data_IF_890225181026
#
_entry.id   IF_890225181026
#
_cell.length_a   1.000
_cell.length_b   1.000
_cell.length_c   1.000
_cell.angle_alpha   90.00
_cell.angle_beta   90.00
_cell.angle_gamma   90.00
#
_symmetry.space_group_name_H-M   'P 1'
#
loop_
_entity.id
_entity.type
_entity.pdbx_description
1 polymer ?
#
# COMPACT_ATOMS: atom_id res chain seq x y z
N UNK A 1 10.30 -110.54 119.90
CA UNK A 1 9.88 -109.06 120.16
C UNK A 1 9.28 -108.28 119.18
N UNK A 2 7.78 -107.67 119.63
CA UNK A 2 7.37 -106.62 119.52
C UNK A 2 7.12 -105.82 117.88
N UNK A 3 5.74 -106.39 117.59
CA UNK A 3 5.15 -105.27 117.48
C UNK A 3 5.48 -104.19 116.45
N UNK A 4 4.99 -103.87 115.08
CA UNK A 4 3.67 -103.49 114.62
C UNK A 4 3.35 -102.60 113.78
N UNK A 5 2.18 -103.45 112.71
CA UNK A 5 1.40 -102.39 112.01
C UNK A 5 1.93 -101.16 111.12
N UNK A 6 1.95 -101.60 109.69
CA UNK A 6 0.89 -100.98 108.86
C UNK A 6 0.51 -101.37 107.72
N UNK A 7 -0.58 -101.71 108.34
CA UNK A 7 -2.47 -101.75 107.20
C UNK A 7 -2.13 -100.29 106.68
N UNK A 8 -2.18 -100.90 105.24
CA UNK A 8 -2.31 -99.22 104.73
C UNK A 8 -1.85 -99.16 103.02
N UNK A 9 -2.48 -99.16 102.12
CA UNK A 9 -1.91 -98.97 100.49
C UNK A 9 -1.67 -100.11 99.89
N UNK A 10 -2.65 -100.93 99.93
CA UNK A 10 -2.38 -102.43 98.99
C UNK A 10 -3.33 -102.36 97.87
N UNK A 11 -4.75 -101.21 97.94
CA UNK A 11 -5.34 -101.30 96.69
C UNK A 11 -5.76 -99.71 96.50
N UNK A 12 -4.56 -99.16 96.07
CA UNK A 12 -4.86 -97.56 95.50
C UNK A 12 -4.24 -98.01 94.21
N UNK A 13 -3.44 -98.68 93.60
CA UNK A 13 -3.08 -98.62 91.91
C UNK A 13 -4.20 -99.23 91.27
N UNK A 14 -4.62 -100.41 91.38
CA UNK A 14 -5.79 -101.12 90.46
C UNK A 14 -6.75 -100.06 90.80
N UNK A 15 -7.58 -99.25 91.50
CA UNK A 15 -8.23 -98.67 91.12
C UNK A 15 -7.83 -96.98 90.48
N UNK A 16 -6.79 -96.59 90.59
CA UNK A 16 -6.19 -95.47 89.77
C UNK A 16 -5.86 -95.79 88.59
N UNK A 17 -5.97 -96.82 88.34
CA UNK A 17 -5.20 -97.63 86.93
C UNK A 17 -6.81 -97.29 85.83
N UNK A 18 -7.95 -98.29 86.44
CA UNK A 18 -9.41 -97.95 85.82
C UNK A 18 -9.84 -96.29 85.93
N UNK A 19 -9.74 -95.75 86.52
CA UNK A 19 -10.18 -94.21 86.92
C UNK A 19 -9.44 -93.14 85.94
N UNK A 20 -7.87 -93.83 85.76
CA UNK A 20 -7.32 -92.38 84.62
C UNK A 20 -7.69 -92.55 83.32
N UNK A 21 -7.69 -94.02 83.47
CA UNK A 21 -8.50 -94.60 81.33
C UNK A 21 -9.41 -93.48 80.96
N UNK A 22 -10.29 -93.31 82.07
CA UNK A 22 -11.43 -92.53 81.59
C UNK A 22 -11.31 -91.20 81.30
N UNK A 23 -10.77 -90.76 81.80
CA UNK A 23 -9.68 -89.51 82.38
C UNK A 23 -8.69 -88.92 81.07
N UNK A 24 -7.67 -90.07 80.78
CA UNK A 24 -7.00 -90.20 79.32
C UNK A 24 -7.98 -90.10 78.40
N UNK A 25 -9.27 -91.12 78.30
CA UNK A 25 -9.59 -91.05 77.23
C UNK A 25 -10.39 -89.65 76.95
N UNK A 26 -11.13 -88.74 77.83
CA UNK A 26 -11.73 -87.28 77.75
C UNK A 26 -10.49 -86.81 77.48
N UNK A 27 -9.43 -86.42 77.78
CA UNK A 27 -8.75 -85.86 77.48
C UNK A 27 -8.26 -85.71 75.73
N UNK A 28 -7.86 -87.10 75.25
CA UNK A 28 -7.48 -87.93 74.10
C UNK A 28 -8.43 -87.20 73.31
N UNK A 29 -10.07 -87.18 73.57
CA UNK A 29 -10.90 -86.87 73.22
C UNK A 29 -11.26 -85.08 72.54
N UNK A 30 -10.78 -84.59 74.25
CA UNK A 30 -10.66 -82.60 73.93
C UNK A 30 -9.40 -82.56 72.71
N UNK A 31 -8.45 -83.23 72.75
CA UNK A 31 -6.91 -83.44 71.95
C UNK A 31 -7.67 -83.49 70.62
N UNK A 32 -8.35 -84.01 70.35
CA UNK A 32 -8.61 -84.46 69.23
C UNK A 32 -9.68 -83.63 68.50
N UNK A 33 -10.88 -83.58 69.44
CA UNK A 33 -11.46 -82.14 69.02
C UNK A 33 -11.22 -80.61 68.74
N UNK A 34 -9.77 -80.59 69.54
CA UNK A 34 -8.95 -78.90 69.26
C UNK A 34 -8.27 -79.32 68.12
N UNK A 35 -7.46 -80.69 67.88
CA UNK A 35 -7.04 -80.56 66.67
C UNK A 35 -7.91 -80.91 65.18
N UNK A 36 -8.80 -81.40 65.31
CA UNK A 36 -10.17 -80.91 64.26
C UNK A 36 -10.30 -79.50 64.36
N UNK A 37 -10.50 -78.85 65.33
CA UNK A 37 -10.97 -77.65 65.03
C UNK A 37 -9.74 -76.55 64.31
N UNK A 38 -8.61 -77.05 64.95
CA UNK A 38 -7.33 -76.21 64.29
C UNK A 38 -7.22 -76.61 63.27
N UNK A 39 -7.82 -77.78 62.63
CA UNK A 39 -7.68 -78.05 61.15
C UNK A 39 -8.55 -77.34 60.37
N UNK A 40 -9.72 -77.41 60.87
CA UNK A 40 -10.52 -76.68 60.00
C UNK A 40 -10.65 -75.32 59.69
N UNK A 41 -9.94 -74.89 61.15
CA UNK A 41 -9.54 -73.17 61.03
C UNK A 41 -8.42 -72.61 60.38
N UNK A 42 -7.65 -73.66 60.05
CA UNK A 42 -6.55 -73.78 59.24
C UNK A 42 -7.03 -73.97 57.39
N UNK A 43 -7.57 -75.18 57.72
CA UNK A 43 -7.98 -74.65 56.19
C UNK A 43 -9.20 -73.86 55.62
N UNK A 44 -10.07 -73.30 56.45
CA UNK A 44 -11.16 -72.13 55.80
C UNK A 44 -9.88 -71.01 55.90
N UNK A 45 -8.79 -70.50 56.76
CA UNK A 45 -7.82 -69.51 56.51
C UNK A 45 -7.05 -69.69 55.30
N UNK A 46 -6.67 -71.11 54.72
CA UNK A 46 -6.08 -70.96 53.64
C UNK A 46 -6.84 -70.80 52.53
N UNK A 47 -8.12 -71.20 52.09
CA UNK A 47 -9.45 -71.06 51.47
C UNK A 47 -9.45 -69.28 51.60
N UNK A 48 -9.66 -68.77 52.47
CA UNK A 48 -9.57 -67.33 51.99
C UNK A 48 -8.89 -66.46 51.47
N UNK A 49 -7.80 -67.55 51.89
CA UNK A 49 -6.35 -66.76 51.46
C UNK A 49 -6.07 -66.86 50.00
N UNK A 50 -6.90 -67.74 49.47
CA UNK A 50 -6.51 -68.29 48.13
C UNK A 50 -7.20 -67.71 47.36
N UNK A 51 -8.90 -67.66 47.90
CA UNK A 51 -10.09 -66.17 47.22
C UNK A 51 -9.31 -64.82 47.10
N UNK A 52 -8.82 -64.76 48.33
CA UNK A 52 -8.48 -63.15 48.05
C UNK A 52 -7.19 -62.83 47.13
N UNK A 53 -6.03 -63.49 47.00
CA UNK A 53 -5.52 -63.95 46.10
C UNK A 53 -5.70 -63.71 44.86
N UNK A 54 -7.04 -64.65 44.30
CA UNK A 54 -7.40 -64.73 43.27
C UNK A 54 -8.32 -63.73 42.78
N UNK A 55 -9.12 -62.97 43.70
CA UNK A 55 -9.35 -61.85 43.32
C UNK A 55 -8.68 -60.37 43.39
N UNK A 56 -7.07 -60.69 43.93
CA UNK A 56 -5.70 -59.50 43.95
C UNK A 56 -5.61 -60.04 42.30
N UNK A 57 -5.40 -60.84 41.68
CA UNK A 57 -4.80 -61.34 40.61
C UNK A 57 -5.59 -61.35 39.60
N UNK A 58 -7.00 -61.50 39.78
CA UNK A 58 -8.37 -61.10 38.58
C UNK A 58 -8.03 -59.72 38.50
N UNK A 59 -8.21 -58.91 39.51
CA UNK A 59 -8.15 -57.66 39.74
C UNK A 59 -7.44 -56.67 38.63
N UNK A 60 -5.85 -56.97 38.95
CA UNK A 60 -4.91 -56.36 38.06
C UNK A 60 -4.44 -56.90 36.91
N UNK A 61 -5.55 -57.98 36.67
CA UNK A 61 -5.22 -58.85 35.10
C UNK A 61 -5.96 -57.75 34.51
N UNK A 62 -7.04 -57.62 34.83
CA UNK A 62 -8.52 -56.30 34.36
C UNK A 62 -7.51 -55.30 34.42
N UNK A 63 -7.01 -54.51 35.26
CA UNK A 63 -6.94 -53.68 35.20
C UNK A 63 -5.10 -52.65 34.38
N UNK A 64 -4.08 -54.05 34.02
CA UNK A 64 -3.36 -54.11 32.88
C UNK A 64 -3.87 -54.55 31.71
N UNK A 65 -5.05 -55.53 31.59
CA UNK A 65 -5.84 -55.62 30.53
C UNK A 65 -6.07 -54.10 30.25
N UNK A 66 -6.97 -53.13 30.80
CA UNK A 66 -7.41 -51.94 30.15
C UNK A 66 -6.13 -50.78 29.90
N UNK A 67 -5.14 -50.90 30.69
CA UNK A 67 -3.87 -49.98 30.64
C UNK A 67 -3.51 -50.78 29.26
N UNK A 68 -3.04 -52.02 28.86
CA UNK A 68 -2.18 -52.12 27.45
C UNK A 68 -3.40 -51.64 26.15
N UNK A 69 -4.78 -51.60 26.49
CA UNK A 69 -5.64 -51.41 25.38
C UNK A 69 -5.63 -49.67 25.19
N UNK A 70 -5.52 -48.75 26.40
CA UNK A 70 -5.83 -47.65 26.26
C UNK A 70 -3.96 -47.34 25.92
N UNK A 71 -3.39 -48.29 26.20
CA UNK A 71 -1.65 -47.49 25.47
C UNK A 71 -1.69 -47.93 23.83
N UNK A 72 -2.22 -49.30 23.34
CA UNK A 72 -2.36 -49.43 22.41
C UNK A 72 -3.12 -48.02 21.15
N UNK A 73 -4.72 -47.92 22.00
CA UNK A 73 -5.44 -46.84 20.90
C UNK A 73 -4.87 -45.23 21.17
N UNK A 74 -3.65 -45.39 22.13
CA UNK A 74 -3.30 -43.63 22.53
C UNK A 74 -1.65 -43.64 20.99
N UNK A 75 -1.14 -44.85 20.97
CA UNK A 75 0.07 -44.96 19.63
C UNK A 75 -0.45 -45.53 18.48
N UNK A 76 -1.85 -45.74 18.15
CA UNK A 76 -2.33 -45.77 17.42
C UNK A 76 -2.70 -44.65 16.59
N UNK A 77 -3.17 -43.23 17.60
CA UNK A 77 -3.46 -42.11 17.50
C UNK A 77 -1.97 -41.10 16.84
N UNK A 78 -1.04 -41.75 17.65
CA UNK A 78 -0.02 -40.72 17.63
C UNK A 78 0.60 -41.04 16.26
N UNK A 79 0.64 -42.24 16.03
CA UNK A 79 0.69 -43.06 14.74
C UNK A 79 0.23 -42.25 13.43
N UNK A 80 -0.69 -42.00 13.43
CA UNK A 80 -1.88 -41.34 12.53
C UNK A 80 -1.70 -40.09 12.24
N UNK A 81 -1.34 -39.51 13.72
CA UNK A 81 -1.21 -38.03 13.67
C UNK A 81 0.38 -37.81 13.17
N UNK A 82 1.49 -38.37 13.65
CA UNK A 82 2.76 -38.49 12.67
C UNK A 82 2.56 -38.55 11.16
N UNK A 83 1.66 -39.59 10.67
CA UNK A 83 1.47 -40.04 9.21
C UNK A 83 1.12 -38.71 8.48
N UNK A 84 -0.36 -38.11 9.25
CA UNK A 84 -0.64 -36.76 8.92
C UNK A 84 0.15 -36.07 8.78
N UNK A 85 1.32 -35.58 9.55
CA UNK A 85 2.06 -34.55 9.76
C UNK A 85 2.83 -34.44 8.78
N UNK A 86 3.55 -35.52 8.50
CA UNK A 86 4.53 -35.93 7.46
C UNK A 86 3.94 -36.14 5.80
N UNK A 87 2.91 -36.01 5.87
CA UNK A 87 2.10 -35.79 4.58
C UNK A 87 2.32 -34.30 4.53
N UNK A 88 1.70 -33.53 5.36
CA UNK A 88 1.41 -32.09 5.44
C UNK A 88 3.00 -31.59 5.46
N UNK A 89 3.99 -31.85 5.83
CA UNK A 89 5.18 -31.25 5.42
C UNK A 89 5.46 -31.35 4.21
N UNK A 90 5.62 -32.68 3.50
CA UNK A 90 6.16 -33.18 2.27
C UNK A 90 5.53 -32.11 1.46
N UNK A 91 3.79 -31.60 1.50
CA UNK A 91 3.20 -30.98 0.93
C UNK A 91 3.43 -29.72 1.18
N UNK A 92 3.87 -28.63 2.28
CA UNK A 92 4.30 -28.11 2.29
C UNK A 92 5.68 -27.36 1.37
N UNK A 93 6.75 -28.68 2.00
CA UNK A 93 8.20 -28.63 0.50
C UNK A 93 7.72 -28.77 -0.92
N UNK A 94 6.81 -29.28 -0.99
CA UNK A 94 6.69 -29.18 -2.81
C UNK A 94 6.30 -28.07 -2.83
N UNK A 95 5.01 -27.15 -2.43
CA UNK A 95 4.67 -25.90 -2.35
C UNK A 95 5.26 -24.82 -2.20
N UNK A 96 6.39 -24.93 -1.66
CA UNK A 96 7.73 -24.29 -1.46
C UNK A 96 8.65 -23.99 -2.19
N UNK A 97 9.10 -25.28 -2.86
CA UNK A 97 9.90 -25.47 -4.17
C UNK A 97 9.33 -25.03 -5.72
N UNK A 98 7.63 -25.38 -5.83
CA UNK A 98 7.52 -24.68 -6.45
C UNK A 98 7.09 -23.14 -6.64
N UNK A 99 7.36 -22.30 -5.09
CA UNK A 99 6.85 -21.27 -5.50
C UNK A 99 8.45 -20.67 -5.37
N UNK A 100 9.73 -21.01 -5.02
CA UNK A 100 10.96 -20.81 -5.38
C UNK A 100 11.39 -21.10 -6.72
N UNK A 101 10.89 -21.74 -7.25
CA UNK A 101 11.12 -21.46 -9.17
C UNK A 101 10.28 -20.80 -9.54
N UNK A 102 9.28 -20.39 -9.27
CA UNK A 102 8.46 -19.62 -10.10
C UNK A 102 9.29 -18.05 -9.37
N UNK A 103 9.41 -17.98 -8.29
CA UNK A 103 10.20 -16.60 -7.93
C UNK A 103 11.42 -16.28 -8.88
N UNK A 104 12.03 -17.56 -9.13
CA UNK A 104 13.37 -17.62 -9.71
C UNK A 104 13.05 -17.46 -11.38
N UNK A 105 11.75 -17.91 -11.89
CA UNK A 105 11.94 -18.13 -13.55
C UNK A 105 11.18 -16.54 -13.86
N UNK A 106 10.07 -15.68 -12.79
CA UNK A 106 10.23 -14.03 -12.61
C UNK A 106 11.07 -13.04 -12.27
N UNK A 107 12.83 -13.53 -11.68
CA UNK A 107 13.41 -12.63 -11.47
C UNK A 107 14.14 -12.46 -12.81
N UNK A 108 14.51 -13.82 -13.74
CA UNK A 108 15.37 -13.76 -14.48
C UNK A 108 14.12 -12.99 -15.74
N UNK A 109 12.71 -13.24 -15.91
CA UNK A 109 11.65 -12.37 -16.81
C UNK A 109 12.14 -10.68 -16.39
N UNK A 110 12.28 -10.33 -15.18
CA UNK A 110 12.70 -8.93 -14.86
C UNK A 110 14.42 -8.90 -15.39
N UNK A 111 14.98 -9.25 -15.22
CA UNK A 111 16.44 -9.49 -16.10
C UNK A 111 16.17 -9.15 -17.16
N UNK A 112 15.51 -9.78 -17.65
CA UNK A 112 15.43 -9.60 -19.71
C UNK A 112 15.06 -8.75 -19.88
N UNK A 113 13.93 -7.96 -19.21
CA UNK A 113 12.91 -6.98 -19.44
C UNK A 113 14.44 -5.66 -19.27
N UNK A 114 14.86 -5.54 -17.91
CA UNK A 114 16.21 -4.56 -17.92
C UNK A 114 16.97 -4.54 -18.34
N UNK A 115 17.27 -5.37 -19.20
CA UNK A 115 18.70 -5.96 -20.38
C UNK A 115 18.17 -4.98 -21.30
N UNK A 116 16.57 -5.47 -21.76
CA UNK A 116 15.54 -4.75 -23.37
C UNK A 116 15.59 -3.68 -23.09
N UNK A 117 15.48 -2.98 -21.46
CA UNK A 117 15.00 -1.22 -21.48
C UNK A 117 16.67 -0.82 -21.86
N UNK A 118 17.62 -1.24 -21.00
CA UNK A 118 18.90 -0.48 -21.39
C UNK A 118 19.00 -0.23 -22.63
N UNK A 119 19.28 -1.32 -23.45
CA UNK A 119 19.18 -1.46 -24.91
C UNK A 119 18.77 -0.13 -25.60
N UNK A 120 17.32 -0.13 -25.72
CA UNK A 120 16.06 1.07 -25.97
C UNK A 120 16.96 1.98 -25.39
N UNK A 121 17.41 2.17 -24.12
CA UNK A 121 17.66 3.57 -23.85
C UNK A 121 18.61 3.73 -24.44
N UNK A 122 19.94 3.02 -24.59
CA UNK A 122 21.03 3.56 -25.31
C UNK A 122 20.94 3.99 -26.82
N UNK A 123 19.43 3.01 -27.14
CA UNK A 123 19.33 3.58 -28.58
C UNK A 123 18.83 4.86 -29.11
N UNK A 124 17.93 4.79 -27.74
CA UNK A 124 17.21 6.03 -27.94
C UNK A 124 18.33 7.56 -27.94
N UNK A 125 19.44 7.49 -26.72
CA UNK A 125 20.19 8.03 -25.97
C UNK A 125 20.96 8.76 -27.55
N UNK A 126 21.43 7.34 -27.69
CA UNK A 126 22.63 7.77 -29.68
C UNK A 126 21.91 8.77 -31.17
N UNK A 127 20.15 8.05 -30.69
CA UNK A 127 19.51 8.59 -31.83
C UNK A 127 19.48 10.23 -31.64
N UNK A 128 19.75 10.62 -30.31
CA UNK A 128 19.11 12.22 -29.63
C UNK A 128 20.58 12.85 -29.94
N UNK A 129 21.48 12.40 -29.69
CA UNK A 129 23.04 12.68 -29.69
C UNK A 129 23.28 12.92 -31.42
N UNK A 130 22.99 12.27 -32.00
CA UNK A 130 22.72 12.37 -33.55
C UNK A 130 22.14 13.52 -34.03
N UNK A 131 20.68 13.37 -33.17
CA UNK A 131 20.06 14.76 -34.10
C UNK A 131 20.58 15.91 -33.13
N UNK A 132 21.14 15.99 -32.33
CA UNK A 132 21.87 17.05 -31.65
C UNK A 132 22.85 17.54 -32.48
N UNK A 133 23.62 16.94 -32.74
CA UNK A 133 24.69 16.77 -33.62
C UNK A 133 23.72 17.49 -35.26
N UNK A 134 23.58 17.07 -35.94
CA UNK A 134 22.70 17.23 -37.08
C UNK A 134 21.77 19.30 -36.76
N UNK A 135 21.42 19.33 -35.30
CA UNK A 135 20.98 20.79 -35.30
C UNK A 135 22.23 21.62 -34.69
N UNK A 136 23.37 21.35 -34.36
CA UNK A 136 24.15 22.18 -34.00
C UNK A 136 25.32 22.46 -35.61
N UNK A 137 25.08 21.23 -36.48
CA UNK A 137 25.61 21.44 -38.13
C UNK A 137 24.48 22.28 -38.46
N UNK A 138 23.43 22.77 -38.54
CA UNK A 138 22.69 23.86 -38.89
C UNK A 138 22.47 24.75 -38.51
N UNK A 139 22.75 25.04 -36.79
CA UNK A 139 22.77 25.97 -36.57
C UNK A 139 24.15 27.13 -36.70
N UNK A 140 25.35 26.23 -37.00
CA UNK A 140 26.66 26.46 -38.05
C UNK A 140 26.31 27.39 -39.01
N UNK A 141 25.58 26.53 -39.96
CA UNK A 141 25.17 27.16 -41.48
C UNK A 141 24.79 27.79 -41.24
N UNK A 142 23.10 28.26 -40.24
CA UNK A 142 22.77 29.82 -40.29
C UNK A 142 23.50 30.74 -39.78
N UNK A 143 24.46 30.73 -38.64
CA UNK A 143 25.52 31.61 -38.32
C UNK A 143 26.46 32.00 -39.42
N UNK A 144 26.53 31.54 -40.26
CA UNK A 144 27.55 31.80 -41.64
C UNK A 144 26.29 32.40 -42.21
N UNK A 145 25.45 32.15 -43.13
CA UNK A 145 24.30 32.65 -43.69
C UNK A 145 24.19 33.76 -42.88
N UNK A 146 23.75 34.65 -41.90
CA UNK A 146 23.60 35.10 -41.15
C UNK A 146 24.66 36.24 -41.44
N UNK A 147 26.02 35.85 -40.98
CA UNK A 147 27.17 36.87 -41.35
C UNK A 147 27.39 37.27 -42.69
N UNK A 148 26.89 36.14 -44.07
CA UNK A 148 26.98 36.71 -45.47
C UNK A 148 25.63 37.85 -45.42
N UNK A 149 24.78 37.65 -44.85
CA UNK A 149 23.38 38.30 -45.42
C UNK A 149 23.66 40.09 -44.57
N UNK A 150 24.37 40.13 -43.51
CA UNK A 150 25.05 41.37 -42.93
C UNK A 150 25.91 42.25 -43.51
N UNK A 151 27.16 41.26 -43.84
CA UNK A 151 27.87 41.96 -45.30
C UNK A 151 27.04 42.31 -46.14
N UNK A 152 26.12 41.53 -47.27
CA UNK A 152 25.28 42.40 -48.30
C UNK A 152 24.66 43.93 -47.69
N UNK A 153 24.04 43.42 -46.66
CA UNK A 153 22.71 44.63 -45.95
C UNK A 153 24.29 45.75 -45.66
N UNK A 154 25.14 45.85 -45.33
CA UNK A 154 26.14 46.44 -45.11
C UNK A 154 27.14 47.29 -46.44
N UNK A 155 26.86 46.81 -47.62
CA UNK A 155 26.96 46.64 -48.87
C UNK A 155 26.12 47.66 -49.71
N UNK A 156 24.62 46.92 -49.47
CA UNK A 156 23.96 47.92 -49.66
C UNK A 156 23.40 49.01 -49.23
N UNK A 157 23.53 49.42 -47.65
CA UNK A 157 23.70 50.59 -47.10
C UNK A 157 24.65 51.71 -47.09
N UNK A 158 26.00 50.94 -47.62
CA UNK A 158 27.27 52.35 -47.75
C UNK A 158 26.77 52.41 -49.86
N UNK A 159 25.75 51.66 -50.63
CA UNK A 159 25.58 52.10 -51.92
C UNK A 159 24.33 53.00 -51.37
N UNK A 160 23.52 52.81 -50.91
CA UNK A 160 22.08 53.49 -49.99
C UNK A 160 22.80 55.35 -49.69
N UNK A 161 23.89 54.97 -49.59
CA UNK A 161 24.52 56.28 -48.49
C UNK A 161 25.21 57.07 -49.92
N UNK A 162 25.39 56.23 -51.41
CA UNK A 162 25.43 56.99 -52.14
C UNK A 162 24.59 57.95 -52.48
N UNK A 163 25.18 59.81 -52.89
CA UNK A 163 23.39 60.59 -52.95
C UNK A 163 22.95 60.47 -54.08
N UNK A 164 21.90 59.69 -53.71
CA UNK A 164 20.58 59.46 -54.66
C UNK A 164 19.40 59.75 -53.75
N UNK A 165 19.27 61.66 -54.05
CA UNK A 165 17.64 62.35 -53.69
C UNK A 165 16.19 61.15 -54.35
N UNK A 166 15.49 61.40 -53.32
CA UNK A 166 14.25 61.25 -52.99
C UNK A 166 13.80 60.25 -51.71
N UNK A 167 13.04 61.69 -51.32
CA UNK A 167 11.90 62.12 -50.68
C UNK A 167 10.85 60.55 -50.63
N UNK A 168 10.32 60.13 -49.58
CA UNK A 168 8.76 60.28 -49.43
C UNK A 168 8.32 59.86 -47.89
N UNK A 169 7.22 60.47 -47.70
CA UNK A 169 7.11 60.58 -46.02
C UNK A 169 5.92 59.45 -45.91
N UNK A 170 6.21 58.63 -45.12
CA UNK A 170 4.80 57.39 -44.45
C UNK A 170 5.04 58.04 -43.41
N UNK A 171 3.14 58.18 -43.02
CA UNK A 171 2.86 58.71 -41.99
C UNK A 171 3.03 57.83 -40.54
N UNK A 172 3.63 58.50 -39.68
CA UNK A 172 4.08 58.24 -38.52
C UNK A 172 3.01 57.05 -37.59
N UNK A 173 3.75 55.50 -38.12
CA UNK A 173 2.54 54.89 -37.55
C UNK A 173 3.22 54.69 -35.57
N UNK A 174 2.41 54.78 -34.84
CA UNK A 174 2.87 54.98 -33.15
C UNK A 174 3.34 53.43 -33.10
N UNK A 175 4.90 53.61 -32.64
CA UNK A 175 5.65 52.11 -32.06
C UNK A 175 5.22 51.64 -30.82
N UNK A 176 4.99 50.38 -30.19
CA UNK A 176 5.09 49.84 -29.24
C UNK A 176 5.22 50.58 -28.06
N UNK A 177 6.20 51.15 -27.70
CA UNK A 177 6.88 52.18 -27.05
C UNK A 177 5.67 53.15 -26.76
N UNK A 178 5.10 53.99 -27.69
CA UNK A 178 4.61 54.94 -27.59
C UNK A 178 3.17 54.72 -27.22
N UNK A 179 2.43 53.57 -27.85
CA UNK A 179 1.02 53.23 -27.53
C UNK A 179 1.30 52.48 -25.64
N UNK A 180 2.04 52.35 -25.49
CA UNK A 180 2.50 51.90 -24.13
C UNK A 180 2.61 52.53 -23.32
N UNK A 181 3.03 54.38 -23.81
CA UNK A 181 3.31 55.54 -22.96
C UNK A 181 1.95 56.02 -22.78
N UNK A 182 1.37 55.63 -24.09
CA UNK A 182 -0.33 56.35 -24.27
C UNK A 182 -1.22 55.99 -22.85
N UNK A 183 -1.05 54.68 -23.37
CA UNK A 183 -2.13 54.04 -22.41
C UNK A 183 -1.30 54.12 -21.05
N UNK A 184 -0.53 54.04 -20.54
CA UNK A 184 -0.02 54.54 -18.87
C UNK A 184 -0.36 55.81 -18.51
N UNK A 185 -0.64 57.33 -19.84
CA UNK A 185 -0.37 58.64 -19.12
C UNK A 185 -2.33 58.81 -19.29
N UNK A 186 -2.90 58.16 -19.99
CA UNK A 186 -4.28 57.84 -20.23
C UNK A 186 -4.77 57.03 -19.12
N UNK A 187 -4.59 56.34 -18.87
CA UNK A 187 -5.45 55.08 -17.82
C UNK A 187 -4.07 54.28 -17.20
N UNK A 188 -3.89 55.04 -16.24
CA UNK A 188 -2.91 54.75 -15.57
C UNK A 188 -2.99 53.50 -14.37
N UNK A 189 -4.71 52.99 -14.16
CA UNK A 189 -5.63 52.22 -13.52
C UNK A 189 -5.47 50.94 -14.01
N UNK A 190 -5.32 50.83 -15.72
CA UNK A 190 -5.42 49.57 -15.89
C UNK A 190 -4.32 49.15 -16.46
N UNK A 191 -4.26 48.04 -16.04
CA UNK A 191 -2.93 46.80 -16.59
C UNK A 191 -3.51 46.24 -17.60
N UNK A 192 -2.64 46.27 -18.56
CA UNK A 192 -2.83 45.65 -19.88
C UNK A 192 -2.48 44.07 -19.91
N UNK A 193 -3.00 43.07 -20.04
CA UNK A 193 -2.17 41.55 -19.62
C UNK A 193 -1.46 41.00 -20.96
N UNK A 194 -0.88 39.61 -21.20
CA UNK A 194 -0.59 39.28 -22.65
C UNK A 194 -0.48 40.10 -23.77
N UNK A 195 -0.77 40.18 -24.50
CA UNK A 195 -0.62 40.26 -26.20
C UNK A 195 -1.43 41.85 -26.32
N UNK A 196 -2.19 41.95 -24.92
CA UNK A 196 -3.22 42.90 -25.24
C UNK A 196 -2.43 44.35 -26.02
N UNK A 197 -0.97 44.87 -25.29
CA UNK A 197 -0.46 45.72 -25.79
C UNK A 197 0.22 45.60 -27.62
N UNK A 198 0.52 44.53 -27.96
CA UNK A 198 0.59 43.76 -29.16
C UNK A 198 -0.64 44.46 -30.12
N UNK A 199 -1.79 44.04 -29.83
CA UNK A 199 -3.34 44.08 -30.39
C UNK A 199 -3.72 45.62 -30.67
N UNK A 200 -3.68 46.48 -29.96
CA UNK A 200 -3.50 47.06 -29.90
C UNK A 200 -2.30 48.25 -31.09
N UNK A 201 -1.81 47.70 -31.09
CA UNK A 201 -0.53 48.39 -32.14
C UNK A 201 -0.99 47.53 -33.54
N UNK A 202 -1.55 47.01 -33.58
CA UNK A 202 -2.00 45.85 -34.79
C UNK A 202 -3.25 46.28 -35.28
N UNK A 203 -3.73 47.35 -34.27
CA UNK A 203 -5.45 47.76 -35.13
C UNK A 203 -5.47 49.50 -34.98
N UNK A 204 -4.25 50.28 -35.75
CA UNK A 204 -4.37 51.73 -35.47
C UNK A 204 -5.52 52.39 -35.94
N UNK A 205 -6.35 51.86 -36.82
CA UNK A 205 -7.63 52.16 -37.49
C UNK A 205 -8.43 52.05 -36.35
N UNK A 206 -8.47 51.42 -34.92
CA UNK A 206 -9.33 51.19 -34.08
C UNK A 206 -8.91 51.80 -33.04
N UNK A 207 -7.49 52.18 -32.82
CA UNK A 207 -7.39 52.72 -31.31
C UNK A 207 -7.99 53.71 -30.49
N UNK A 208 -8.26 54.42 -31.25
CA UNK A 208 -9.13 55.55 -30.66
C UNK A 208 -10.11 55.00 -29.87
N UNK A 209 -11.18 53.82 -30.54
CA UNK A 209 -11.96 53.35 -29.95
C UNK A 209 -12.07 52.06 -28.88
N UNK A 210 -10.79 51.69 -28.91
CA UNK A 210 -10.54 50.75 -28.28
C UNK A 210 -9.77 51.28 -26.57
N UNK A 211 -9.19 52.53 -26.30
CA UNK A 211 -8.68 53.37 -25.56
C UNK A 211 -10.40 53.69 -25.33
N UNK A 212 -11.24 54.30 -25.35
CA UNK A 212 -12.41 54.87 -25.09
C UNK A 212 -13.05 53.39 -24.62
N UNK A 213 -13.02 52.21 -24.93
CA UNK A 213 -13.56 51.13 -24.62
C UNK A 213 -12.61 50.52 -23.09
N UNK A 214 -11.53 51.04 -22.99
CA UNK A 214 -10.63 51.01 -21.61
C UNK A 214 -11.23 51.96 -20.42
N UNK A 215 -11.39 53.18 -21.39
CA UNK A 215 -11.88 54.06 -20.47
C UNK A 215 -13.27 53.83 -19.63
N UNK A 216 -14.31 53.50 -20.71
CA UNK A 216 -15.75 53.52 -19.94
C UNK A 216 -15.25 51.95 -19.29
N UNK A 217 -14.23 50.92 -18.95
CA UNK A 217 -14.24 49.97 -17.71
C UNK A 217 -13.84 50.78 -16.40
N UNK A 218 -13.06 51.77 -17.04
CA UNK A 218 -13.07 52.58 -15.86
C UNK A 218 -13.97 53.35 -14.98
N UNK A 219 -14.74 53.92 -16.25
CA UNK A 219 -16.18 55.14 -15.53
C UNK A 219 -17.10 54.31 -14.86
N UNK A 220 -17.02 52.65 -15.37
CA UNK A 220 -18.16 51.66 -14.83
C UNK A 220 -19.14 51.97 -15.97
N UNK A 221 -19.09 52.29 -17.12
CA UNK A 221 -20.10 52.60 -18.17
C UNK A 221 -19.73 51.51 -19.41
N UNK A 222 -19.72 50.58 -18.84
CA UNK A 222 -19.36 49.34 -19.73
C UNK A 222 -21.08 49.08 -20.58
N UNK A 223 -21.07 49.43 -21.91
CA UNK A 223 -22.24 48.62 -22.53
C UNK A 223 -22.36 46.86 -22.86
N UNK A 224 -23.46 45.93 -22.73
CA UNK A 224 -22.98 45.01 -22.57
C UNK A 224 -22.38 43.70 -21.65
N UNK A 225 -21.64 44.36 -21.05
CA UNK A 225 -20.94 43.27 -19.82
C UNK A 225 -21.86 41.83 -19.20
N UNK A 226 -21.05 40.64 -19.24
CA UNK A 226 -21.54 39.88 -18.88
C UNK A 226 -20.21 39.25 -17.80
N UNK A 227 -20.78 38.98 -16.78
CA UNK A 227 -19.95 37.79 -16.11
C UNK A 227 -19.52 36.54 -16.81
N UNK A 228 -17.97 36.33 -16.87
CA UNK A 228 -17.91 34.82 -17.54
C UNK A 228 -18.18 33.93 -16.48
N UNK A 229 -19.07 32.88 -16.54
CA UNK A 229 -19.00 31.96 -15.89
C UNK A 229 -18.08 30.42 -15.95
N UNK A 230 -17.48 30.69 -17.01
CA UNK A 230 -16.37 29.78 -17.04
C UNK A 230 -15.42 30.01 -15.99
N UNK A 231 -15.01 31.46 -15.83
CA UNK A 231 -13.64 32.02 -14.82
C UNK A 231 -14.62 31.69 -12.82
N UNK A 232 -15.23 31.09 -12.54
CA UNK A 232 -15.71 31.29 -11.83
C UNK A 232 -16.71 32.82 -11.51
N UNK A 233 -17.05 33.31 -12.29
CA UNK A 233 -17.55 35.02 -12.45
C UNK A 233 -16.63 35.67 -12.04
N UNK A 234 -14.92 35.31 -11.73
CA UNK A 234 -14.06 36.75 -11.73
C UNK A 234 -13.84 37.92 -12.72
N UNK A 235 -14.31 37.45 -13.80
CA UNK A 235 -14.09 37.75 -15.11
C UNK A 235 -15.34 38.66 -15.46
N UNK A 236 -15.14 39.61 -16.13
CA UNK A 236 -16.40 40.55 -16.92
C UNK A 236 -16.17 40.33 -18.59
N UNK A 237 -16.29 40.22 -19.40
CA UNK A 237 -16.59 40.14 -20.90
C UNK A 237 -17.47 41.61 -20.90
N UNK A 238 -16.88 42.36 -22.21
CA UNK A 238 -17.58 43.10 -22.70
C UNK A 238 -17.10 43.13 -24.46
N UNK A 239 -18.30 43.73 -25.17
CA UNK A 239 -17.90 43.44 -26.54
C UNK A 239 -17.42 44.90 -26.63
N UNK A 240 -16.90 45.26 -27.89
CA UNK A 240 -16.26 46.74 -28.59
C UNK A 240 -17.79 46.69 -29.79
N UNK A 241 -18.58 47.55 -29.46
CA UNK A 241 -19.48 47.52 -30.91
C UNK A 241 -18.45 48.06 -32.29
N UNK A 242 -18.58 47.81 -33.09
CA UNK A 242 -18.28 47.90 -34.39
C UNK A 242 -16.80 47.43 -34.98
N UNK A 243 -16.17 46.70 -33.79
CA UNK A 243 -14.61 46.23 -33.85
C UNK A 243 -15.23 44.77 -33.75
N UNK A 244 -14.64 44.21 -35.41
CA UNK A 244 -14.39 43.03 -35.59
C UNK A 244 -13.97 42.16 -34.47
N UNK A 245 -15.08 41.52 -33.79
CA UNK A 245 -14.81 40.46 -32.66
C UNK A 245 -14.32 40.49 -32.01
N UNK A 246 -14.00 41.93 -31.03
CA UNK A 246 -12.70 42.32 -30.39
C UNK A 246 -13.75 42.27 -28.74
N UNK A 247 -13.11 41.61 -27.98
CA UNK A 247 -13.73 41.14 -26.63
C UNK A 247 -12.38 41.72 -25.77
N UNK A 248 -12.86 42.59 -24.85
CA UNK A 248 -12.03 43.05 -23.45
C UNK A 248 -12.65 42.28 -22.20
N UNK A 249 -11.64 41.68 -21.77
CA UNK A 249 -12.12 40.53 -20.11
C UNK A 249 -11.20 41.40 -19.32
N UNK A 250 -12.30 41.92 -18.16
CA UNK A 250 -11.73 42.89 -17.22
C UNK A 250 -12.21 42.28 -15.74
N UNK A 251 -11.21 42.82 -15.02
CA UNK A 251 -11.29 42.31 -13.59
C UNK A 251 -11.01 43.45 -12.77
N UNK A 252 -11.57 43.85 -11.69
CA UNK A 252 -10.87 44.83 -10.83
C UNK A 252 -10.08 43.99 -9.86
N UNK A 253 -9.16 44.79 -9.49
CA UNK A 253 -8.32 44.51 -8.46
C UNK A 253 -8.61 44.77 -7.02
N UNK A 254 -8.70 44.12 -5.75
CA UNK A 254 -8.96 44.03 -4.86
C UNK A 254 -7.42 44.66 -3.89
N UNK A 255 -6.16 43.92 -5.15
CA UNK A 255 -4.99 44.94 -3.78
C UNK A 255 -4.77 46.12 -3.86
N UNK A 256 -4.84 46.59 -5.84
CA UNK A 256 -4.50 47.92 -6.65
C UNK A 256 -5.74 48.97 -6.67
N UNK A 257 -6.06 49.75 -6.49
CA UNK A 257 -7.12 50.95 -7.47
C UNK A 257 -6.83 50.53 -8.89
N UNK A 258 -7.64 49.76 -9.04
CA UNK A 258 -7.69 49.53 -11.22
C UNK A 258 -8.22 48.15 -11.19
N UNK A 259 -7.42 48.10 -12.56
CA UNK A 259 -8.44 46.92 -13.54
C UNK A 259 -7.60 46.18 -14.31
N UNK A 260 -7.34 44.65 -14.42
CA UNK A 260 -6.67 44.02 -15.36
C UNK A 260 -7.74 44.16 -16.32
N UNK A 261 -7.13 43.92 -17.67
CA UNK A 261 -7.89 44.05 -18.79
C UNK A 261 -7.09 43.05 -19.82
N UNK A 262 -7.60 41.94 -20.33
CA UNK A 262 -6.93 41.56 -21.70
C UNK A 262 -8.02 42.07 -22.90
N UNK A 263 -7.29 42.38 -23.88
CA UNK A 263 -7.78 42.45 -24.79
C UNK A 263 -8.08 41.06 -26.34
N UNK A 264 -8.52 40.55 -26.30
CA UNK A 264 -8.45 39.51 -27.35
C UNK A 264 -9.39 39.33 -28.46
N UNK A 265 -8.97 39.12 -29.77
CA UNK A 265 -10.03 39.28 -31.02
C UNK A 265 -10.27 37.57 -31.02
N UNK A 266 -11.50 37.49 -31.49
CA UNK A 266 -12.38 36.32 -31.53
C UNK A 266 -12.47 35.82 -33.04
N UNK A 267 -11.38 35.01 -33.04
CA UNK A 267 -10.87 34.33 -34.19
C UNK A 267 -12.32 32.93 -34.61
N UNK A 268 -12.27 32.20 -33.31
CA UNK A 268 -13.36 30.95 -33.53
C UNK A 268 -13.36 30.86 -32.26
N UNK A 269 -14.54 29.52 -31.90
CA UNK A 269 -15.27 29.54 -30.61
C UNK A 269 -13.34 28.52 -29.76
N UNK A 270 -12.43 27.83 -30.74
CA UNK A 270 -11.76 27.46 -29.53
C UNK A 270 -10.51 28.77 -29.19
N UNK A 271 -10.51 29.93 -29.84
CA UNK A 271 -9.99 30.95 -29.22
C UNK A 271 -10.47 31.50 -28.31
N UNK A 272 -11.81 31.26 -28.29
CA UNK A 272 -12.34 32.13 -26.69
C UNK A 272 -12.35 31.04 -25.90
N UNK A 273 -11.87 29.86 -25.86
CA UNK A 273 -11.71 28.67 -24.69
C UNK A 273 -10.40 28.68 -24.30
N UNK A 274 -9.42 29.01 -25.30
CA UNK A 274 -8.33 29.34 -24.69
C UNK A 274 -8.50 30.16 -24.04
N UNK A 275 -8.84 31.25 -24.01
CA UNK A 275 -8.76 32.66 -23.31
C UNK A 275 -9.58 32.38 -22.04
N UNK A 276 -10.45 31.75 -21.96
CA UNK A 276 -11.21 31.21 -20.73
C UNK A 276 -10.25 30.16 -20.07
N UNK A 277 -9.62 28.95 -20.23
CA UNK A 277 -8.78 28.63 -19.98
C UNK A 277 -7.58 29.25 -19.02
N UNK A 278 -7.04 30.49 -20.02
CA UNK A 278 -5.89 31.09 -19.17
C UNK A 278 -6.40 31.88 -18.22
N UNK A 279 -7.90 32.88 -18.25
CA UNK A 279 -8.37 33.25 -17.46
C UNK A 279 -8.83 32.74 -15.78
N UNK A 280 -8.70 31.70 -16.27
CA UNK A 280 -9.06 30.47 -14.84
C UNK A 280 -7.24 30.24 -14.30
N UNK A 281 -6.50 30.18 -15.02
CA UNK A 281 -5.51 30.49 -14.30
C UNK A 281 -4.47 31.43 -13.14
N UNK A 282 -5.20 32.69 -13.76
CA UNK A 282 -5.12 34.03 -13.32
C UNK A 282 -5.16 33.76 -11.82
N UNK A 283 -4.86 34.40 -10.65
CA UNK A 283 -4.95 34.50 -9.53
C UNK A 283 -5.57 35.95 -9.70
N UNK A 284 -6.75 36.09 -8.42
CA UNK A 284 -7.68 37.59 -8.43
C UNK A 284 -6.24 38.49 -7.79
N UNK A 285 -6.32 39.89 -8.82
CA UNK A 285 -5.77 40.41 -7.93
C UNK A 285 -6.55 41.36 -7.02
#
# INVERSE_FOLDING_TARGET
MDFSFFWGLGLGGIGLFFALRPFQKQEILKLKKSFAAQQEAYEAQLQLQAQTYDGEITTQAQNFQQAIANLEQRLQREMQAQVDLEKKLHQAQALNRANQTKLRENNRDIDEILESLAASQRDVVKAKEAEISQLQAQLQDYAVDLEQQKILLFNLQQQAQAPETATDPKGDRLNLEQIQALVNALLPEITLLRDSLQILAEQPENLATLIKALKDILDGQTHGAKKVRATDNKWTECRVPHINLMRLYYQKCRKKSGYQVLISPKKNQKSQDQDYEWLKSQSPC
#
